data_IF_781113541007
#
_entry.id   IF_781113541007
#
_cell.length_a   1.000
_cell.length_b   1.000
_cell.length_c   1.000
_cell.angle_alpha   90.00
_cell.angle_beta   90.00
_cell.angle_gamma   90.00
#
_symmetry.space_group_name_H-M   'P 1'
#
loop_
_entity.id
_entity.type
_entity.pdbx_description
1 polymer ?
#
# COMPACT_ATOMS: atom_id res chain seq x y z
N UNK A 1 -49.86 -31.22 -2.17
CA UNK A 1 -49.53 -29.89 -1.52
C UNK A 1 -47.84 -29.87 -1.29
N UNK A 2 -47.26 -29.27 -1.60
CA UNK A 2 -46.07 -29.15 -1.95
C UNK A 2 -45.30 -28.24 0.13
N UNK A 3 -45.26 -28.94 0.80
CA UNK A 3 -43.90 -28.43 1.72
C UNK A 3 -42.82 -27.72 1.36
N UNK A 4 -42.77 -26.81 1.36
CA UNK A 4 -41.84 -25.65 1.70
C UNK A 4 -40.81 -26.27 2.63
N UNK A 5 -39.78 -26.30 2.33
CA UNK A 5 -38.56 -25.88 2.99
C UNK A 5 -37.34 -26.13 2.69
N UNK A 6 -36.53 -24.95 2.70
CA UNK A 6 -35.41 -24.15 2.78
C UNK A 6 -34.33 -25.38 2.66
N UNK A 7 -33.16 -25.91 2.12
CA UNK A 7 -31.78 -25.93 2.90
C UNK A 7 -30.57 -25.18 1.41
N UNK A 8 -30.35 -24.21 2.13
CA UNK A 8 -28.53 -24.21 1.50
C UNK A 8 -28.03 -25.52 1.19
N UNK A 9 -26.78 -24.79 0.30
CA UNK A 9 -25.53 -25.05 0.24
C UNK A 9 -24.64 -25.24 -1.49
N UNK A 10 -23.82 -24.41 -1.93
CA UNK A 10 -22.82 -24.43 -3.18
C UNK A 10 -22.62 -25.21 -3.46
N UNK A 11 -21.97 -25.59 -4.77
CA UNK A 11 -20.65 -26.01 -5.64
C UNK A 11 -20.84 -25.64 -6.91
N UNK A 12 -19.69 -25.16 -7.53
CA UNK A 12 -19.23 -24.80 -9.05
C UNK A 12 -18.25 -26.07 -9.07
N UNK A 13 -17.88 -26.61 -10.36
CA UNK A 13 -16.61 -26.95 -10.75
C UNK A 13 -16.73 -27.80 -12.03
N UNK A 14 -15.77 -27.55 -12.94
CA UNK A 14 -14.98 -27.81 -14.50
C UNK A 14 -14.32 -29.35 -13.93
N UNK A 15 -14.32 -30.11 -14.77
CA UNK A 15 -13.46 -31.38 -14.59
C UNK A 15 -11.90 -31.31 -15.24
N UNK A 16 -10.97 -31.04 -14.04
CA UNK A 16 -9.59 -30.83 -14.18
C UNK A 16 -8.41 -32.12 -14.65
N UNK A 17 -8.78 -33.11 -13.82
CA UNK A 17 -7.83 -34.35 -13.87
C UNK A 17 -8.55 -35.51 -14.06
N UNK A 18 -7.75 -36.87 -14.62
CA UNK A 18 -8.29 -38.17 -14.69
C UNK A 18 -8.88 -38.95 -13.55
N UNK A 19 -10.41 -39.50 -14.05
CA UNK A 19 -11.25 -40.18 -12.86
C UNK A 19 -11.92 -38.94 -12.11
N UNK A 20 -12.27 -38.85 -10.78
CA UNK A 20 -12.76 -38.18 -9.92
C UNK A 20 -12.03 -37.50 -8.96
N UNK A 21 -10.83 -36.78 -9.70
CA UNK A 21 -9.58 -35.95 -9.10
C UNK A 21 -10.45 -34.84 -9.26
N UNK A 22 -11.10 -33.87 -9.51
CA UNK A 22 -11.92 -32.68 -9.09
C UNK A 22 -12.62 -32.59 -8.07
N UNK A 23 -13.36 -33.61 -7.20
CA UNK A 23 -14.31 -33.85 -6.60
C UNK A 23 -13.10 -33.54 -5.38
N UNK A 24 -11.73 -33.84 -5.16
CA UNK A 24 -10.76 -33.39 -4.53
C UNK A 24 -10.07 -32.43 -4.22
N UNK A 25 -10.51 -31.09 -5.42
CA UNK A 25 -9.54 -30.42 -5.82
C UNK A 25 -10.07 -29.08 -6.42
N UNK A 26 -11.31 -29.24 -5.93
CA UNK A 26 -12.60 -28.09 -6.47
C UNK A 26 -12.12 -26.39 -5.93
N UNK A 27 -11.44 -25.66 -7.09
CA UNK A 27 -11.30 -24.33 -6.62
C UNK A 27 -12.07 -23.56 -7.35
N UNK A 28 -13.52 -23.18 -6.78
CA UNK A 28 -14.33 -22.25 -7.50
C UNK A 28 -13.83 -21.06 -7.40
N UNK A 29 -13.70 -20.17 -8.29
CA UNK A 29 -13.37 -18.46 -8.50
C UNK A 29 -12.14 -18.09 -7.52
N UNK A 30 -11.31 -18.39 -8.29
CA UNK A 30 -10.25 -17.41 -8.50
C UNK A 30 -9.07 -17.84 -9.70
N UNK A 31 -8.65 -17.02 -10.70
CA UNK A 31 -7.69 -17.62 -11.27
C UNK A 31 -6.66 -16.71 -10.86
N UNK A 32 -5.73 -17.54 -10.33
CA UNK A 32 -4.62 -17.13 -9.25
C UNK A 32 -3.06 -17.25 -11.11
N UNK A 33 -4.01 -16.29 -11.93
CA UNK A 33 -2.58 -15.39 -12.90
C UNK A 33 -3.04 -14.45 -12.72
N UNK A 34 -1.81 -13.65 -13.09
CA UNK A 34 -1.62 -12.22 -13.73
C UNK A 34 -1.07 -12.28 -14.98
N UNK A 35 -1.72 -11.05 -15.50
CA UNK A 35 -1.03 -10.82 -16.90
C UNK A 35 -0.06 -9.96 -17.01
N UNK A 36 1.43 -9.95 -17.01
CA UNK A 36 2.10 -8.52 -16.42
C UNK A 36 2.22 -7.89 -18.59
N UNK A 37 2.08 -6.88 -18.24
CA UNK A 37 1.77 -6.01 -19.73
C UNK A 37 3.73 -5.78 -19.80
N UNK A 38 4.64 -5.64 -20.58
CA UNK A 38 5.27 -4.86 -20.79
C UNK A 38 5.37 -3.70 -20.30
N UNK A 39 6.78 -2.98 -19.13
CA UNK A 39 6.37 -1.18 -18.97
C UNK A 39 6.60 -0.30 -20.27
N UNK A 40 5.98 0.49 -20.09
CA UNK A 40 6.74 1.66 -21.44
C UNK A 40 7.91 1.84 -21.45
N UNK A 41 8.57 2.12 -22.39
CA UNK A 41 9.80 2.45 -22.54
C UNK A 41 9.97 3.48 -21.46
N UNK A 42 10.68 4.04 -20.94
CA UNK A 42 10.51 4.92 -20.09
C UNK A 42 12.26 5.19 -19.75
N UNK A 43 12.45 6.67 -20.04
CA UNK A 43 13.81 7.02 -19.59
C UNK A 43 13.73 7.46 -17.95
N UNK A 44 13.55 6.19 -17.18
CA UNK A 44 13.83 6.68 -16.19
C UNK A 44 15.35 6.72 -15.42
N UNK A 45 15.70 7.69 -14.50
CA UNK A 45 17.25 7.98 -14.28
C UNK A 45 17.53 7.03 -13.45
N UNK A 46 18.27 6.13 -14.14
CA UNK A 46 18.92 5.23 -12.79
C UNK A 46 19.15 5.04 -11.44
N UNK A 47 19.27 6.51 -10.98
CA UNK A 47 19.28 7.00 -10.06
C UNK A 47 17.55 7.22 -8.81
N UNK A 48 16.62 7.19 -9.27
CA UNK A 48 15.29 7.38 -8.96
C UNK A 48 14.81 5.84 -8.63
N UNK A 49 15.93 5.15 -7.89
CA UNK A 49 15.08 3.62 -7.65
C UNK A 49 14.54 3.75 -6.48
N UNK A 50 13.52 3.85 -6.09
CA UNK A 50 12.29 3.92 -4.75
C UNK A 50 12.00 2.63 -6.01
N UNK A 51 10.85 2.12 -4.77
CA UNK A 51 10.33 0.54 -5.00
C UNK A 51 9.08 0.70 -4.28
N UNK A 52 7.69 0.25 -4.87
CA UNK A 52 6.56 1.14 -4.43
C UNK A 52 5.94 -1.10 -4.70
N UNK A 53 6.29 -1.61 -3.41
CA UNK A 53 5.76 -2.75 -2.79
C UNK A 53 4.46 -2.72 -2.43
N UNK A 54 3.53 -3.28 -3.43
CA UNK A 54 2.81 -3.58 -2.28
C UNK A 54 1.97 -4.79 -2.62
N UNK A 55 2.56 -6.65 -1.15
CA UNK A 55 1.83 -7.47 -1.29
C UNK A 55 1.67 -8.20 0.00
N UNK A 56 1.99 -9.54 0.30
CA UNK A 56 2.36 -10.35 1.41
C UNK A 56 3.25 -10.66 1.64
N UNK A 57 4.61 -11.00 0.42
CA UNK A 57 5.76 -10.98 0.42
C UNK A 57 6.57 -9.61 1.27
N UNK A 58 6.23 -8.48 1.18
CA UNK A 58 6.28 -6.98 1.34
C UNK A 58 6.71 -7.83 2.93
N UNK A 59 6.07 -8.24 3.93
CA UNK A 59 6.78 -8.47 5.63
C UNK A 59 8.09 -9.25 4.93
N UNK A 60 8.04 -10.24 4.79
CA UNK A 60 9.31 -11.34 4.82
C UNK A 60 10.62 -10.65 4.40
N UNK A 61 10.41 -9.76 2.83
CA UNK A 61 11.34 -9.00 2.43
C UNK A 61 11.89 -8.12 3.27
N UNK A 62 11.32 -7.83 4.30
CA UNK A 62 11.39 -6.36 5.36
C UNK A 62 12.22 -7.15 6.15
N UNK A 63 11.68 -8.11 6.66
CA UNK A 63 12.33 -9.15 8.03
C UNK A 63 13.67 -9.53 7.04
N UNK A 64 13.96 -9.90 5.98
CA UNK A 64 15.48 -10.58 5.16
C UNK A 64 16.04 -9.28 5.22
N UNK A 65 15.76 -8.19 5.69
CA UNK A 65 16.48 -6.73 4.88
C UNK A 65 16.45 -6.43 3.69
N UNK A 66 15.90 -7.28 2.82
CA UNK A 66 15.79 -6.42 1.67
C UNK A 66 15.45 -5.00 0.99
N UNK A 67 15.18 -4.29 2.05
CA UNK A 67 14.84 -3.27 2.20
C UNK A 67 14.87 -1.95 3.02
N UNK A 68 16.08 -1.01 2.93
CA UNK A 68 16.41 -0.31 4.10
C UNK A 68 15.06 0.33 5.03
N UNK A 69 14.48 0.91 4.14
CA UNK A 69 13.57 1.56 4.35
C UNK A 69 11.97 1.23 4.21
N UNK A 70 11.23 1.80 4.95
CA UNK A 70 9.89 1.70 4.97
C UNK A 70 8.44 2.74 4.78
N UNK A 71 7.79 2.80 4.32
CA UNK A 71 7.17 4.34 4.72
C UNK A 71 5.62 3.51 4.76
N UNK A 72 4.97 4.37 5.35
CA UNK A 72 3.42 3.96 5.96
C UNK A 72 2.71 4.78 6.68
N UNK A 73 1.57 5.01 6.62
CA UNK A 73 0.01 5.70 7.39
C UNK A 73 0.55 5.27 9.15
N UNK A 74 0.60 6.05 10.03
CA UNK A 74 0.27 6.14 11.19
C UNK A 74 -0.63 7.43 12.06
N UNK A 75 -1.14 6.93 13.39
CA UNK A 75 -2.26 8.20 13.48
C UNK A 75 -1.89 8.34 15.05
N UNK A 76 -2.70 9.16 15.52
CA UNK A 76 -2.32 9.66 17.02
C UNK A 76 -3.41 8.63 18.55
N UNK A 77 -4.17 7.90 17.72
CA UNK A 77 -5.16 7.64 18.48
C UNK A 77 -5.20 5.63 18.86
N UNK A 78 -4.92 4.89 17.75
CA UNK A 78 -4.62 3.73 17.60
C UNK A 78 -3.81 3.15 16.00
N UNK A 79 -2.81 2.39 16.97
CA UNK A 79 -1.71 1.97 15.29
C UNK A 79 -1.74 0.33 15.97
N UNK A 80 -2.16 -0.17 16.95
CA UNK A 80 -2.27 -1.79 17.08
C UNK A 80 -2.21 -2.61 16.21
N UNK A 81 -3.68 -1.86 15.44
CA UNK A 81 -4.28 -2.51 14.06
C UNK A 81 -3.01 -2.60 12.96
N UNK A 82 -2.43 -1.88 12.83
CA UNK A 82 -1.42 -1.07 11.37
C UNK A 82 -0.65 -1.74 10.89
N UNK A 83 -0.04 -1.43 10.07
CA UNK A 83 1.17 -2.46 9.89
C UNK A 83 2.75 -1.75 10.62
N UNK A 84 2.85 -1.24 11.32
CA UNK A 84 3.90 -0.76 12.11
C UNK A 84 3.65 -1.21 13.30
N UNK A 85 2.49 -1.95 13.95
CA UNK A 85 2.45 -2.72 14.75
C UNK A 85 2.99 -4.38 14.56
N UNK A 86 2.48 -4.65 13.51
CA UNK A 86 2.93 -6.04 12.65
C UNK A 86 4.40 -5.70 12.40
N UNK A 87 5.21 -4.78 12.45
CA UNK A 87 6.58 -4.75 12.12
C UNK A 87 7.01 -5.04 13.20
N UNK A 88 6.59 -3.70 13.96
CA UNK A 88 7.91 -3.60 15.38
C UNK A 88 7.22 -4.78 15.97
N UNK A 89 6.42 -5.76 16.18
CA UNK A 89 6.22 -6.62 17.19
C UNK A 89 6.80 -7.98 16.37
N UNK A 90 7.14 -7.97 15.14
CA UNK A 90 8.24 -8.69 14.21
C UNK A 90 9.51 -8.60 14.16
N UNK A 91 9.66 -7.45 14.57
CA UNK A 91 11.42 -7.13 14.90
C UNK A 91 12.23 -7.14 16.06
N UNK A 92 12.44 -8.28 16.49
CA UNK A 92 12.49 -8.56 17.80
C UNK A 92 14.07 -7.50 18.83
N UNK A 93 14.94 -6.43 17.63
CA UNK A 93 15.90 -5.79 18.13
C UNK A 93 15.16 -4.27 18.13
N UNK A 94 13.89 -4.30 18.23
CA UNK A 94 13.28 -3.10 18.27
C UNK A 94 13.08 -2.41 19.37
N UNK A 95 13.30 -1.32 19.81
CA UNK A 95 13.02 -0.64 21.29
C UNK A 95 11.43 0.06 20.59
N UNK A 96 10.77 0.24 19.50
CA UNK A 96 9.50 0.23 19.80
C UNK A 96 8.45 -1.31 19.82
N UNK A 97 7.23 -0.62 20.25
CA UNK A 97 6.43 -1.42 20.60
C UNK A 97 4.88 -0.34 19.48
N UNK A 98 3.60 -1.49 19.38
CA UNK A 98 3.06 -1.09 19.28
C UNK A 98 2.34 0.65 19.85
N UNK A 99 2.28 0.47 21.11
CA UNK A 99 2.07 1.29 22.14
C UNK A 99 2.70 3.02 22.11
N UNK A 100 4.52 2.28 22.14
CA UNK A 100 5.40 3.23 21.88
C UNK A 100 5.12 3.96 20.88
N UNK A 101 5.03 3.27 19.74
CA UNK A 101 4.98 4.14 18.34
C UNK A 101 3.39 5.10 18.30
N UNK A 102 2.44 4.75 18.78
CA UNK A 102 1.19 5.58 18.74
C UNK A 102 1.38 6.93 20.13
N UNK A 103 1.92 6.36 21.13
CA UNK A 103 2.49 7.46 22.13
C UNK A 103 3.02 8.65 21.90
N UNK A 104 4.12 7.75 20.73
CA UNK A 104 5.32 8.93 20.37
C UNK A 104 4.64 9.89 19.06
N UNK A 105 3.89 9.20 18.03
CA UNK A 105 2.62 10.22 17.68
C UNK A 105 1.63 11.20 18.17
N UNK A 106 1.25 11.02 19.23
CA UNK A 106 0.50 11.34 20.30
C UNK A 106 1.13 12.97 20.59
N UNK A 107 2.68 12.39 21.39
CA UNK A 107 3.74 13.50 21.83
C UNK A 107 3.84 14.58 20.79
N UNK A 108 4.16 13.86 19.59
CA UNK A 108 4.53 14.90 18.59
C UNK A 108 3.50 16.00 18.52
N UNK A 109 2.28 15.44 17.76
CA UNK A 109 1.28 16.49 18.15
C UNK A 109 0.92 16.75 18.59
N UNK A 110 0.87 16.97 20.12
CA UNK A 110 1.27 17.61 20.98
C UNK A 110 1.89 18.73 21.55
N UNK A 111 3.36 18.38 20.82
CA UNK A 111 4.49 19.61 20.95
C UNK A 111 4.18 20.43 19.73
N UNK A 112 4.01 20.18 18.76
CA UNK A 112 3.24 20.88 17.47
C UNK A 112 2.44 21.87 17.70
N UNK A 113 1.19 21.39 18.25
CA UNK A 113 0.14 21.97 18.44
C UNK A 113 0.54 23.51 18.88
N UNK A 114 1.35 23.72 19.67
CA UNK A 114 2.26 24.84 20.99
C UNK A 114 2.58 25.86 19.61
N UNK A 115 3.46 25.39 18.51
CA UNK A 115 4.06 25.87 17.48
C UNK A 115 4.28 26.40 16.25
N UNK A 116 3.33 25.19 15.69
CA UNK A 116 2.48 25.17 14.40
C UNK A 116 1.28 25.22 14.14
N UNK A 117 0.17 25.59 15.19
CA UNK A 117 -1.24 25.44 15.04
C UNK A 117 -2.07 25.36 13.79
N UNK A 118 -1.88 26.26 13.02
CA UNK A 118 -2.06 26.31 11.63
C UNK A 118 -1.29 25.93 10.96
N UNK A 119 -0.18 25.04 11.37
CA UNK A 119 0.65 24.06 9.91
C UNK A 119 -0.24 22.45 9.88
N UNK A 120 -0.96 22.37 8.51
CA UNK A 120 -1.47 20.59 7.88
C UNK A 120 -0.90 20.25 7.42
N UNK A 121 0.46 20.37 7.26
CA UNK A 121 1.13 19.79 6.62
C UNK A 121 1.04 18.33 7.02
N UNK A 122 0.86 16.88 6.61
CA UNK A 122 1.56 15.66 6.94
C UNK A 122 2.56 15.31 7.52
N UNK A 123 3.39 15.31 8.97
CA UNK A 123 4.47 14.97 9.50
C UNK A 123 4.91 13.83 9.34
N UNK A 124 6.50 13.50 8.94
CA UNK A 124 7.16 12.28 8.57
C UNK A 124 7.72 11.94 10.44
N UNK A 125 7.01 11.14 10.82
CA UNK A 125 7.74 10.40 12.27
C UNK A 125 9.40 9.10 12.03
N UNK A 126 9.55 9.08 11.96
CA UNK A 126 10.70 8.20 11.83
C UNK A 126 10.81 7.08 13.62
N UNK A 127 10.72 5.99 12.65
CA UNK A 127 11.33 4.80 13.90
C UNK A 127 12.34 4.10 12.75
N UNK A 128 13.55 4.27 13.98
CA UNK A 128 14.62 3.51 13.77
C UNK A 128 14.37 1.99 14.34
N UNK A 129 14.55 1.05 13.70
CA UNK A 129 14.09 -0.62 14.26
C UNK A 129 15.65 -1.12 14.20
N UNK A 130 16.78 -0.35 14.61
CA UNK A 130 17.86 -0.81 13.96
C UNK A 130 18.41 -1.00 12.74
N UNK A 131 17.82 -2.62 11.88
CA UNK A 131 17.90 -2.81 10.94
C UNK A 131 17.50 -2.31 9.82
N UNK A 132 16.13 -1.57 9.84
CA UNK A 132 15.37 -0.50 9.12
C UNK A 132 14.66 0.14 9.68
N UNK A 133 14.71 1.67 8.62
CA UNK A 133 14.27 2.78 9.50
C UNK A 133 12.48 2.88 8.83
N UNK A 134 12.18 3.37 9.60
CA UNK A 134 10.41 3.36 9.20
C UNK A 134 10.28 5.16 9.15
N UNK A 135 9.85 5.49 8.15
CA UNK A 135 8.76 6.71 7.60
C UNK A 135 7.70 6.45 7.32
N UNK A 136 7.24 6.75 8.74
CA UNK A 136 5.77 7.21 8.95
C UNK A 136 4.97 8.61 8.71
N UNK A 137 4.28 8.61 7.84
CA UNK A 137 3.19 9.45 7.13
C UNK A 137 2.65 9.89 8.85
N UNK A 138 2.13 10.75 9.54
CA UNK A 138 1.56 11.12 10.24
C UNK A 138 0.16 11.74 9.82
N UNK A 139 -1.09 10.72 10.25
CA UNK A 139 -2.72 11.32 10.30
C UNK A 139 -2.71 12.80 10.92
N UNK A 140 -3.32 13.64 9.72
CA UNK A 140 -3.34 15.47 9.92
C UNK A 140 -4.29 15.37 11.63
N UNK A 141 -4.24 15.95 12.52
CA UNK A 141 -4.69 15.79 13.55
C UNK A 141 -5.83 16.62 13.54
N UNK A 142 -6.89 15.15 14.55
CA UNK A 142 -7.95 15.92 14.21
C UNK A 142 -9.26 15.15 13.42
N UNK A 143 -8.09 14.63 12.13
CA UNK A 143 -9.11 13.79 11.13
C UNK A 143 -9.06 11.81 11.23
N UNK A 144 -9.78 11.70 11.21
CA UNK A 144 -10.35 9.98 11.17
C UNK A 144 -9.75 9.69 9.82
N UNK A 145 -9.39 10.23 8.86
CA UNK A 145 -8.92 9.83 7.53
C UNK A 145 -7.75 10.62 7.01
N UNK A 146 -6.79 9.78 6.23
CA UNK A 146 -5.96 11.08 5.09
C UNK A 146 -6.57 11.20 3.84
N UNK A 147 -6.52 12.45 3.19
CA UNK A 147 -6.88 12.77 2.02
C UNK A 147 -5.62 12.39 1.22
N UNK A 148 -6.53 12.90 -0.25
CA UNK A 148 -5.47 12.28 -1.42
C UNK A 148 -4.37 13.30 -1.26
N UNK A 149 -4.57 14.71 -0.72
CA UNK A 149 -3.56 16.29 -0.48
C UNK A 149 -2.41 15.88 0.67
N UNK A 150 -3.12 14.91 1.73
CA UNK A 150 -2.46 14.23 2.65
C UNK A 150 -1.11 13.49 2.60
N UNK A 151 -1.42 12.76 1.65
CA UNK A 151 -0.61 11.57 1.03
C UNK A 151 0.12 12.03 -0.20
N UNK A 152 -0.49 13.17 -0.71
CA UNK A 152 0.57 13.90 -1.86
C UNK A 152 1.47 14.47 -1.37
N UNK A 153 1.42 15.68 -0.27
CA UNK A 153 2.05 16.11 0.41
C UNK A 153 3.36 15.65 1.72
N UNK A 154 2.31 14.29 2.05
CA UNK A 154 3.53 12.97 2.59
C UNK A 154 4.67 12.61 1.87
N UNK A 155 3.99 11.73 0.47
CA UNK A 155 5.10 11.66 -0.46
C UNK A 155 5.94 12.51 -0.91
N UNK A 156 5.90 13.96 -1.11
CA UNK A 156 7.01 15.17 -1.26
C UNK A 156 8.04 15.12 -0.21
N UNK A 157 7.27 14.72 1.13
CA UNK A 157 8.46 15.07 2.32
C UNK A 157 9.44 13.67 2.21
N UNK A 158 8.83 12.69 2.35
CA UNK A 158 9.11 11.32 1.56
C UNK A 158 10.42 11.45 0.99
N UNK A 159 10.01 11.83 -0.41
CA UNK A 159 10.85 11.94 -1.37
C UNK A 159 12.08 12.94 -1.61
N UNK A 160 11.68 14.09 -0.54
CA UNK A 160 13.29 14.82 -0.16
C UNK A 160 13.80 14.45 0.49
N UNK A 161 13.49 13.44 1.86
CA UNK A 161 14.07 13.13 2.91
C UNK A 161 15.16 11.76 1.91
N UNK A 162 14.50 11.60 1.13
CA UNK A 162 14.69 9.80 0.67
C UNK A 162 15.92 10.56 -0.65
N UNK A 163 16.06 11.64 -0.84
CA UNK A 163 16.70 11.93 -1.87
C UNK A 163 18.30 12.30 -1.49
N UNK A 164 19.30 11.26 -2.81
CA UNK A 164 20.92 12.00 -1.89
C UNK A 164 21.02 11.01 -0.88
N UNK A 165 20.19 9.94 -0.53
CA UNK A 165 20.79 9.02 0.58
C UNK A 165 20.72 7.41 0.17
N UNK A 166 21.57 7.27 -0.45
CA UNK A 166 21.77 5.82 -1.20
C UNK A 166 21.91 4.68 0.45
N UNK A 167 22.35 5.12 1.11
CA UNK A 167 22.38 4.33 2.44
C UNK A 167 20.93 3.58 3.16
N UNK A 168 19.80 4.54 2.20
CA UNK A 168 18.54 4.08 2.19
C UNK A 168 17.48 3.37 1.87
N UNK A 169 18.60 3.22 0.57
CA UNK A 169 17.74 2.31 -0.46
C UNK A 169 18.40 0.88 -0.58
N UNK A 170 17.37 -0.09 -0.91
CA UNK A 170 16.14 0.06 -1.61
C UNK A 170 15.17 0.83 -0.24
N UNK A 171 13.34 1.66 -0.92
CA UNK A 171 12.44 1.69 0.24
C UNK A 171 11.28 1.37 -0.36
N UNK A 172 10.79 0.37 0.23
CA UNK A 172 9.24 0.14 0.17
C UNK A 172 8.40 0.98 0.72
N UNK A 173 7.14 0.89 -0.08
CA UNK A 173 5.77 1.66 0.79
C UNK A 173 4.53 0.50 0.54
N UNK A 174 4.07 0.75 1.79
CA UNK A 174 2.94 -0.14 1.78
C UNK A 174 1.56 0.53 1.26
N UNK A 175 0.58 -0.63 0.96
CA UNK A 175 -0.64 0.21 0.25
C UNK A 175 -1.43 0.77 1.60
N UNK A 176 -1.94 2.36 1.43
CA UNK A 176 -2.71 3.08 2.02
C UNK A 176 -4.20 2.97 1.68
N UNK A 177 -4.59 1.63 0.69
CA UNK A 177 -5.80 1.40 0.51
C UNK A 177 -6.38 0.03 1.21
N UNK A 178 -7.28 -0.06 1.27
CA UNK A 178 -8.03 -1.07 2.03
C UNK A 178 -7.45 -0.73 4.23
N UNK A 179 -6.79 0.40 4.29
CA UNK A 179 -6.44 0.50 5.57
C UNK A 179 -7.12 0.85 6.39
N UNK A 180 -7.57 -0.28 7.48
CA UNK A 180 -8.31 -0.01 8.83
C UNK A 180 -8.23 0.75 9.39
N UNK A 181 -7.20 1.73 10.25
CA UNK A 181 -6.76 1.96 11.04
C UNK A 181 -6.66 3.46 10.38
N UNK A 182 -5.94 3.42 8.94
CA UNK A 182 -5.61 4.55 8.34
C UNK A 182 -6.00 4.50 6.86
N UNK A 183 -7.24 4.66 7.07
CA UNK A 183 -8.21 5.03 5.72
C UNK A 183 -7.59 6.30 4.49
N UNK A 184 -8.04 6.14 3.70
CA UNK A 184 -7.75 6.88 2.62
C UNK A 184 -8.93 7.40 2.25
N UNK A 185 -9.34 8.70 2.16
CA UNK A 185 -10.82 9.01 1.44
C UNK A 185 -10.33 10.17 0.35
N UNK A 186 -11.15 9.92 -0.54
CA UNK A 186 -10.92 11.55 -1.41
C UNK A 186 -11.82 12.29 -1.29
N UNK A 187 -11.86 13.51 -0.73
CA UNK A 187 -12.78 14.53 -0.46
C UNK A 187 -13.97 15.29 -1.35
N UNK A 188 -13.67 14.51 -2.97
CA UNK A 188 -14.76 14.92 -3.72
C UNK A 188 -15.58 13.90 -3.79
N UNK A 189 -15.30 12.88 -3.51
CA UNK A 189 -16.17 11.39 -3.84
C UNK A 189 -16.86 10.75 -2.29
N UNK A 190 -16.14 10.69 -1.56
CA UNK A 190 -16.55 10.34 0.13
C UNK A 190 -16.30 8.78 0.04
N UNK A 191 -15.54 8.63 -1.10
CA UNK A 191 -15.57 7.38 -1.22
C UNK A 191 -13.91 6.80 -1.13
N UNK A 192 -13.16 5.70 -0.49
CA UNK A 192 -11.84 5.02 -0.80
C UNK A 192 -11.22 5.26 -2.59
N UNK A 193 -10.24 6.00 -2.93
CA UNK A 193 -9.41 6.65 -3.99
C UNK A 193 -9.19 4.87 -5.00
N UNK A 194 -9.16 5.24 -6.37
CA UNK A 194 -8.36 4.05 -7.09
C UNK A 194 -6.89 4.19 -6.98
N UNK A 195 -6.40 2.73 -7.00
CA UNK A 195 -5.09 2.28 -7.40
C UNK A 195 -4.81 2.95 -7.95
N UNK A 196 -5.00 3.68 -9.44
CA UNK A 196 -4.26 4.52 -10.18
C UNK A 196 -4.23 5.93 -9.67
N UNK A 197 -5.35 6.27 -9.15
CA UNK A 197 -5.30 7.74 -8.27
C UNK A 197 -3.85 7.99 -7.62
N UNK A 198 -3.84 7.00 -6.35
CA UNK A 198 -2.90 6.62 -5.33
C UNK A 198 -1.60 6.96 -6.34
N UNK A 199 -1.43 5.85 -6.93
CA UNK A 199 -0.05 5.96 -7.88
C UNK A 199 -0.16 7.13 -8.88
N UNK A 200 -0.85 7.54 -9.07
CA UNK A 200 -0.29 8.79 -9.69
C UNK A 200 -0.29 10.03 -8.99
N UNK A 201 -1.09 10.52 -7.73
CA UNK A 201 -0.57 10.87 -6.53
C UNK A 201 0.85 10.63 -5.79
N UNK A 202 1.39 9.47 -5.64
CA UNK A 202 2.57 9.40 -5.10
C UNK A 202 3.51 9.87 -6.24
N UNK A 203 3.12 9.64 -7.82
CA UNK A 203 4.15 9.97 -8.88
C UNK A 203 4.51 11.54 -8.36
N UNK A 204 3.52 12.15 -9.04
CA UNK A 204 3.21 13.48 -9.23
C UNK A 204 4.61 14.45 -7.69
N UNK A 205 4.36 13.45 -6.79
CA UNK A 205 4.87 13.76 -5.45
C UNK A 205 6.40 13.46 -5.22
N UNK A 206 6.71 12.90 -6.86
CA UNK A 206 8.17 12.66 -6.87
C UNK A 206 8.61 11.38 -6.58
N UNK A 207 7.66 10.49 -6.23
CA UNK A 207 7.90 9.30 -5.93
C UNK A 207 7.87 7.99 -6.80
N UNK A 208 8.62 7.38 -6.93
CA UNK A 208 8.75 6.71 -8.27
C UNK A 208 9.04 5.18 -7.89
N UNK A 209 8.91 3.84 -8.82
CA UNK A 209 9.77 2.92 -8.81
C UNK A 209 8.23 1.53 -9.43
N UNK A 210 9.30 0.56 -9.03
CA UNK A 210 8.17 -0.80 -9.54
C UNK A 210 7.10 -0.95 -9.04
N UNK A 211 6.23 -1.81 -9.72
CA UNK A 211 4.50 -1.33 -8.92
C UNK A 211 4.52 -2.86 -9.07
N UNK A 212 4.02 -3.85 -7.49
CA UNK A 212 3.65 -5.01 -7.11
C UNK A 212 1.97 -4.57 -6.73
N UNK A 213 1.45 -4.96 -7.64
CA UNK A 213 -0.26 -5.01 -6.94
C UNK A 213 -0.67 -5.41 -5.97
N UNK A 214 -1.67 -5.14 -4.88
CA UNK A 214 -1.74 -6.38 -4.21
C UNK A 214 -2.62 -7.41 -4.13
N UNK A 215 -2.38 -8.24 -3.08
CA UNK A 215 -3.27 -9.77 -3.46
C UNK A 215 -4.43 -9.57 -4.10
N UNK A 216 -5.70 -8.62 -3.22
CA UNK A 216 -7.17 -8.85 -3.84
C UNK A 216 -6.89 -7.93 -5.48
N UNK A 217 -5.92 -7.67 -5.91
CA UNK A 217 -5.71 -7.33 -7.39
C UNK A 217 -5.71 -8.63 -8.28
N UNK A 218 -4.99 -9.31 -7.58
CA UNK A 218 -4.30 -10.13 -8.22
C UNK A 218 -5.57 -11.54 -8.50
N UNK A 219 -6.38 -11.35 -8.16
CA UNK A 219 -8.28 -11.90 -8.11
C UNK A 219 -8.28 -11.51 -9.41
N UNK A 220 -8.37 -10.39 -10.10
CA UNK A 220 -8.51 -9.71 -11.14
C UNK A 220 -7.52 -10.48 -13.01
N UNK A 221 -7.64 -12.02 -13.21
CA UNK A 221 -6.65 -12.40 -13.85
C UNK A 221 -6.91 -12.60 -15.18
N UNK A 222 -8.10 -11.88 -15.13
CA UNK A 222 -8.30 -11.66 -16.70
C UNK A 222 -7.98 -10.18 -16.77
N UNK A 223 -7.43 -9.29 -16.22
CA UNK A 223 -7.13 -8.12 -16.20
C UNK A 223 -5.68 -7.99 -16.59
N UNK A 224 -4.64 -7.60 -17.27
CA UNK A 224 -4.00 -7.20 -17.82
C UNK A 224 -3.01 -6.20 -16.28
N UNK A 225 -2.22 -6.21 -15.93
CA UNK A 225 -1.09 -5.13 -15.12
C UNK A 225 -0.02 -4.65 -15.65
N UNK A 226 0.31 -3.57 -15.30
CA UNK A 226 1.70 -2.58 -15.64
C UNK A 226 2.52 -2.91 -14.51
N UNK A 227 3.99 -3.03 -14.51
CA UNK A 227 4.93 -3.53 -12.88
C UNK A 227 5.19 -1.80 -13.01
N UNK A 228 4.60 -0.63 -13.64
CA UNK A 228 5.36 0.52 -13.39
C UNK A 228 4.27 2.27 -13.77
N UNK A 229 4.39 3.02 -13.30
CA UNK A 229 3.26 3.71 -13.21
C UNK A 229 4.69 4.83 -13.87
N UNK A 230 4.38 6.10 -14.89
CA UNK A 230 2.86 6.02 -15.94
C UNK A 230 2.77 4.89 -16.73
N UNK A 231 1.55 4.41 -16.76
CA UNK A 231 1.21 3.34 -17.78
C UNK A 231 1.55 3.79 -19.04
N UNK A 232 1.43 2.86 -19.96
CA UNK A 232 1.52 3.51 -21.24
C UNK A 232 0.61 3.88 -22.02
N UNK A 233 1.35 5.14 -23.18
CA UNK A 233 0.20 6.01 -23.78
C UNK A 233 -1.27 5.05 -24.09
N UNK A 234 -0.58 3.93 -24.36
CA UNK A 234 -1.83 3.43 -25.11
C UNK A 234 -2.91 3.03 -24.58
N UNK A 235 -2.78 2.56 -23.28
CA UNK A 235 -4.03 3.05 -22.31
C UNK A 235 -4.81 4.04 -22.35
N UNK A 236 -4.35 5.29 -22.57
CA UNK A 236 -5.15 6.63 -23.08
C UNK A 236 -6.09 6.20 -24.29
N UNK A 237 -5.06 5.75 -25.45
CA UNK A 237 -5.95 5.84 -26.62
C UNK A 237 -7.06 4.60 -26.45
N UNK A 238 -7.03 3.50 -25.83
CA UNK A 238 -8.17 2.60 -25.38
C UNK A 238 -9.20 3.17 -24.79
N UNK A 239 -8.58 3.87 -23.77
CA UNK A 239 -9.71 4.46 -23.17
C UNK A 239 -10.75 5.31 -23.88
N UNK A 240 -10.15 6.16 -24.63
CA UNK A 240 -10.66 7.06 -26.02
C UNK A 240 -11.50 6.19 -26.63
N UNK A 241 -11.79 5.20 -27.12
CA UNK A 241 -11.99 3.96 -28.17
C UNK A 241 -11.12 4.11 -28.94
N UNK A 242 -9.65 4.18 -29.53
CA UNK A 242 -8.61 4.14 -30.28
C UNK A 242 -8.41 2.26 -30.29
N UNK A 243 -7.99 2.39 -31.22
CA UNK A 243 -7.72 0.52 -31.70
C UNK A 243 -5.97 1.07 -32.22
#
# INVERSE_FOLDING_TARGET
MATGDQHTQTSDDVRLYDDEGELLMSSDQAADRVTLLPPAYSRTDPKERIRILWGQDMLSDLLSGRYRVMVCGVNDEDNSHGIIAQIVDMTTTSQWTAKSATSYAKMFHEAISIHAAEDREPYILKYDLDSMLILAILRPKGRDHFTIEDLKRGFQTVTKMLRNREERQPVASVSFLGARSNRLIDPATGQEPSFETVLRTMYEAGYRGDIYPSPPMWRYGHVGVFPSFPFPEGLDTMRAGGF
#
